data_IF_699668237383
#
_entry.id   IF_699668237383
#
_cell.length_a   1.000
_cell.length_b   1.000
_cell.length_c   1.000
_cell.angle_alpha   90.00
_cell.angle_beta   90.00
_cell.angle_gamma   90.00
#
_symmetry.space_group_name_H-M   'P 1'
#
loop_
_entity.id
_entity.type
_entity.pdbx_description
1 polymer ?
#
# COMPACT_ATOMS: atom_id res chain seq x y z
N UNK A 1 16.37 2.55 -2.90
CA UNK A 1 16.86 3.44 -1.23
C UNK A 1 15.95 3.35 -0.60
N UNK A 2 14.56 3.51 -0.32
CA UNK A 2 13.48 3.76 0.35
C UNK A 2 12.32 2.82 -0.26
N UNK A 3 12.71 1.36 -0.29
CA UNK A 3 11.50 0.56 -0.82
C UNK A 3 10.38 0.14 0.23
N UNK A 4 9.47 0.15 -0.07
CA UNK A 4 8.00 -0.04 0.93
C UNK A 4 7.04 -0.69 0.26
N UNK A 5 6.05 -1.18 0.60
CA UNK A 5 4.93 -1.82 0.23
C UNK A 5 3.60 -1.75 1.36
N UNK A 6 2.70 -2.14 0.72
CA UNK A 6 1.70 -1.75 2.04
C UNK A 6 0.95 -2.88 2.68
N UNK A 7 1.11 -2.62 3.92
CA UNK A 7 0.68 -3.55 5.39
C UNK A 7 -0.65 -2.78 6.03
N UNK A 8 -1.36 -3.88 6.81
CA UNK A 8 -2.34 -3.91 7.24
C UNK A 8 -1.91 -4.12 8.70
N UNK A 9 -1.72 -2.69 9.18
CA UNK A 9 -1.79 -2.04 10.72
C UNK A 9 -2.82 -2.09 11.86
N UNK A 10 -2.68 -2.70 13.14
CA UNK A 10 -3.34 -3.26 13.90
C UNK A 10 -3.86 -2.65 15.57
N UNK A 11 -4.61 -1.87 16.11
CA UNK A 11 -4.19 -2.20 17.60
C UNK A 11 -4.65 -3.21 18.28
N UNK A 12 -3.93 -3.97 18.87
CA UNK A 12 -4.38 -5.31 19.95
C UNK A 12 -5.08 -4.76 21.11
N UNK A 13 -4.88 -4.08 21.78
CA UNK A 13 -5.34 -3.26 23.28
C UNK A 13 -6.68 -2.62 22.38
N UNK A 14 -7.14 -2.45 21.14
CA UNK A 14 -8.30 -1.88 21.03
C UNK A 14 -9.26 -3.08 20.27
N UNK A 15 -8.59 -4.30 19.89
CA UNK A 15 -8.65 -5.74 20.05
C UNK A 15 -9.39 -5.87 20.58
N UNK A 16 -8.36 -6.17 21.97
CA UNK A 16 -8.84 -7.08 23.26
C UNK A 16 -10.61 -6.66 23.95
N UNK A 17 -10.31 -4.86 24.06
CA UNK A 17 -11.15 -4.34 24.20
C UNK A 17 -12.19 -4.84 23.78
N UNK A 18 -12.66 -4.46 22.25
CA UNK A 18 -13.66 -5.17 21.45
C UNK A 18 -14.43 -6.73 21.51
N UNK A 19 -13.46 -7.42 21.91
CA UNK A 19 -13.50 -8.77 22.50
C UNK A 19 -13.48 -9.65 21.48
N UNK A 20 -12.53 -9.14 20.11
CA UNK A 20 -11.49 -9.65 19.36
C UNK A 20 -10.26 -10.61 20.01
N UNK A 21 -9.89 -11.35 19.10
CA UNK A 21 -8.57 -11.83 19.39
C UNK A 21 -7.81 -10.92 18.88
N UNK A 22 -6.37 -10.75 19.49
CA UNK A 22 -5.49 -9.79 19.64
C UNK A 22 -4.67 -10.40 18.32
N UNK A 23 -4.42 -11.93 18.69
CA UNK A 23 -3.39 -12.83 17.70
C UNK A 23 -3.83 -12.63 16.44
N UNK A 24 -4.92 -12.84 16.03
CA UNK A 24 -5.83 -13.41 14.80
C UNK A 24 -6.41 -11.79 14.04
N UNK A 25 -5.51 -11.31 13.06
CA UNK A 25 -6.27 -10.03 12.31
C UNK A 25 -7.16 -10.49 11.66
N UNK A 26 -7.70 -9.56 11.14
CA UNK A 26 -8.49 -9.77 9.47
C UNK A 26 -7.77 -10.28 8.72
N UNK A 27 -8.19 -11.44 7.92
CA UNK A 27 -7.06 -11.80 6.71
C UNK A 27 -8.06 -11.21 5.44
N UNK A 28 -9.49 -11.18 5.15
CA UNK A 28 -10.41 -10.87 4.65
C UNK A 28 -11.28 -9.79 4.59
N UNK A 29 -11.93 -9.03 3.29
CA UNK A 29 -12.24 -8.10 3.46
C UNK A 29 -13.68 -8.32 4.01
N UNK A 30 -14.50 -8.97 4.50
CA UNK A 30 -15.62 -9.92 5.20
C UNK A 30 -15.39 -9.64 6.50
N UNK A 31 -14.07 -10.30 7.29
CA UNK A 31 -13.59 -9.82 8.53
C UNK A 31 -13.34 -8.52 8.79
N UNK A 32 -12.38 -7.80 7.99
CA UNK A 32 -12.27 -6.41 8.22
C UNK A 32 -13.58 -6.03 8.46
N UNK A 33 -14.93 -5.82 7.91
CA UNK A 33 -16.29 -5.53 8.06
C UNK A 33 -16.61 -5.63 9.47
N UNK A 34 -16.46 -7.19 9.59
CA UNK A 34 -16.82 -7.61 11.62
C UNK A 34 -16.14 -7.05 12.12
N UNK A 35 -14.92 -7.17 12.24
CA UNK A 35 -14.08 -6.41 13.04
C UNK A 35 -14.24 -4.85 13.39
N UNK A 36 -14.00 -4.26 12.30
CA UNK A 36 -14.75 -2.41 12.09
C UNK A 36 -16.08 -2.56 13.19
N UNK A 37 -16.67 -3.16 12.61
CA UNK A 37 -18.26 -3.22 13.42
C UNK A 37 -18.39 -3.80 14.83
N UNK A 38 -17.66 -4.27 15.34
CA UNK A 38 -17.37 -4.49 17.12
C UNK A 38 -16.39 -3.52 17.45
N UNK A 39 -15.37 -2.96 16.75
CA UNK A 39 -14.62 -2.06 17.32
C UNK A 39 -15.58 -0.34 17.60
N UNK A 40 -16.02 -0.34 16.77
CA UNK A 40 -17.66 0.65 16.52
C UNK A 40 -18.06 0.48 17.77
N UNK A 41 -18.72 -0.86 17.88
CA UNK A 41 -19.79 -1.25 19.22
C UNK A 41 -19.06 -1.29 20.52
N UNK A 42 -17.56 -1.03 20.61
CA UNK A 42 -16.41 -0.96 21.94
C UNK A 42 -16.07 0.25 22.03
N UNK A 43 -17.11 1.54 21.24
CA UNK A 43 -16.93 2.68 21.07
C UNK A 43 -15.61 3.82 20.45
N UNK A 44 -14.84 2.61 19.56
CA UNK A 44 -13.79 3.24 18.57
C UNK A 44 -14.13 4.18 17.77
N UNK A 45 -13.86 5.87 17.45
CA UNK A 45 -14.63 6.75 16.84
C UNK A 45 -13.79 6.10 14.69
N UNK A 46 -12.78 5.66 15.20
CA UNK A 46 -12.22 4.92 14.07
C UNK A 46 -11.60 3.51 13.60
N UNK A 47 -12.76 3.04 13.46
CA UNK A 47 -12.55 1.48 13.09
C UNK A 47 -11.42 1.10 12.37
N UNK A 48 -11.43 1.84 11.43
CA UNK A 48 -11.01 1.10 10.43
C UNK A 48 -10.53 2.88 9.41
N UNK A 49 -9.16 3.08 8.62
CA UNK A 49 -9.04 4.17 7.85
C UNK A 49 -7.65 3.35 6.96
N UNK A 50 -7.50 4.56 6.04
CA UNK A 50 -5.98 3.92 5.01
C UNK A 50 -5.44 5.39 4.78
N UNK A 51 -3.98 5.02 4.76
CA UNK A 51 -3.22 5.97 4.31
C UNK A 51 -2.97 5.93 2.59
N UNK A 52 -2.28 6.66 1.85
CA UNK A 52 -2.18 6.55 0.19
C UNK A 52 -3.16 5.42 -0.78
N UNK A 53 -4.43 6.53 -0.41
CA UNK A 53 -5.94 5.74 -1.23
C UNK A 53 -5.77 5.13 -2.36
N UNK A 54 -5.15 5.39 -3.49
CA UNK A 54 -5.40 5.53 -4.46
C UNK A 54 -3.89 4.21 -4.92
N UNK A 55 -3.25 4.25 -4.24
CA UNK A 55 -1.59 2.98 -4.01
C UNK A 55 -2.58 1.60 -3.33
N UNK A 56 -2.80 2.19 -2.11
CA UNK A 56 -3.37 0.82 -1.17
C UNK A 56 -4.84 0.23 -1.87
N UNK A 57 -5.50 0.98 -2.20
CA UNK A 57 -6.86 0.73 -2.52
C UNK A 57 -7.17 0.49 -3.95
N UNK A 58 -6.47 0.78 -4.89
CA UNK A 58 -6.31 0.51 -5.92
C UNK A 58 -5.38 -0.34 -6.56
N UNK A 59 -4.12 0.36 -6.68
CA UNK A 59 -2.94 -0.15 -7.11
C UNK A 59 -2.45 -1.58 -6.79
N UNK A 60 -2.28 -1.54 -5.30
CA UNK A 60 -2.12 -3.02 -4.36
C UNK A 60 -3.12 -3.55 -4.40
N UNK A 61 -4.42 -3.36 -4.52
CA UNK A 61 -5.71 -4.18 -4.28
C UNK A 61 -5.51 -5.01 -6.15
N UNK A 62 -5.37 -3.67 -6.97
CA UNK A 62 -5.74 -4.65 -8.14
C UNK A 62 -4.18 -6.03 -8.06
N UNK A 63 -3.48 -5.96 -8.14
CA UNK A 63 -2.20 -6.60 -8.06
C UNK A 63 -2.35 -7.60 -6.75
N UNK A 64 -2.61 -7.48 -5.62
CA UNK A 64 -2.93 -8.24 -4.48
C UNK A 64 -4.18 -9.72 -4.92
N UNK A 65 -4.84 -8.90 -5.68
CA UNK A 65 -5.93 -9.71 -5.94
C UNK A 65 -5.92 -10.50 -7.76
N UNK A 66 -4.37 -10.30 -8.13
CA UNK A 66 -4.36 -10.62 -9.95
C UNK A 66 -5.34 -10.05 -10.82
N UNK A 67 -5.55 -8.72 -10.57
CA UNK A 67 -6.41 -8.36 -11.64
C UNK A 67 -6.07 -6.82 -11.75
N UNK A 68 -5.96 -6.74 -13.57
CA UNK A 68 -5.60 -5.65 -14.34
C UNK A 68 -5.78 -3.98 -13.85
N UNK A 69 -5.15 -3.34 -13.58
CA UNK A 69 -5.17 -2.12 -13.29
C UNK A 69 -5.01 -1.07 -14.80
N UNK A 70 -3.97 -1.74 -15.59
CA UNK A 70 -4.24 -1.19 -16.63
C UNK A 70 -4.04 -2.37 -17.56
N UNK A 71 -4.12 -2.24 -19.30
CA UNK A 71 -3.50 -3.03 -19.97
C UNK A 71 -2.63 -3.13 -20.35
N UNK A 72 -2.30 -4.00 -20.90
CA UNK A 72 -0.49 -4.53 -21.58
C UNK A 72 0.44 -4.75 -20.62
N UNK A 73 -0.03 -5.66 -19.57
CA UNK A 73 0.41 -6.11 -18.37
C UNK A 73 0.76 -4.89 -17.56
N UNK A 74 -0.12 -4.48 -17.41
CA UNK A 74 -0.12 -2.95 -16.51
C UNK A 74 0.93 -1.70 -16.77
N UNK A 75 1.11 -2.15 -18.10
CA UNK A 75 1.81 -0.40 -19.30
C UNK A 75 3.49 -1.36 -19.36
N UNK A 76 3.83 -2.12 -18.92
CA UNK A 76 4.94 -2.92 -19.25
C UNK A 76 4.74 -3.55 -21.30
N UNK A 77 3.98 -3.71 -21.46
CA UNK A 77 3.70 -4.07 -23.29
C UNK A 77 3.82 -2.43 -23.59
N UNK A 78 4.37 -1.29 -23.39
CA UNK A 78 4.19 -0.05 -24.38
C UNK A 78 2.82 1.20 -24.00
N UNK A 79 3.63 1.87 -24.57
CA UNK A 79 3.16 3.50 -24.08
C UNK A 79 1.04 3.62 -24.82
N UNK A 80 0.79 2.29 -25.40
CA UNK A 80 -0.30 2.13 -25.93
C UNK A 80 -1.36 1.64 -24.71
N UNK A 81 -0.94 1.31 -23.21
CA UNK A 81 -1.97 1.11 -22.62
C UNK A 81 -2.80 1.72 -21.64
N UNK A 82 -3.99 1.18 -21.63
CA UNK A 82 -5.27 2.40 -20.86
C UNK A 82 -5.26 1.49 -19.29
N UNK A 83 -5.69 2.69 -18.37
CA UNK A 83 -6.23 2.09 -17.28
C UNK A 83 -7.78 1.06 -17.41
N UNK A 84 -7.62 0.46 -16.47
CA UNK A 84 -8.34 -1.01 -16.30
C UNK A 84 -9.16 -1.10 -14.98
N UNK A 85 -8.78 0.07 -13.66
CA UNK A 85 -9.45 -0.23 -12.52
C UNK A 85 -10.60 -0.02 -12.55
N UNK A 86 -11.54 0.57 -12.89
CA UNK A 86 -13.03 0.47 -12.61
C UNK A 86 -13.43 -1.09 -13.43
N UNK A 87 -13.21 -2.48 -13.34
CA UNK A 87 -13.62 -3.53 -13.68
C UNK A 87 -14.86 -3.93 -12.41
N UNK A 88 -15.96 -4.85 -12.55
CA UNK A 88 -17.07 -5.37 -11.36
C UNK A 88 -15.93 -5.39 -10.25
N UNK A 89 -14.85 -6.29 -9.86
CA UNK A 89 -14.13 -6.14 -8.82
C UNK A 89 -13.45 -5.21 -7.98
N UNK A 90 -13.24 -3.97 -8.73
CA UNK A 90 -12.61 -2.21 -8.23
C UNK A 90 -13.76 -1.71 -7.83
N UNK A 91 -15.28 -1.98 -8.52
CA UNK A 91 -16.27 -1.78 -7.92
C UNK A 91 -16.47 -1.91 -7.12
N UNK A 92 -16.66 -3.42 -6.50
CA UNK A 92 -16.94 -3.88 -5.34
C UNK A 92 -16.08 -3.59 -4.41
N UNK A 93 -14.93 -3.38 -4.41
CA UNK A 93 -14.19 -2.48 -3.49
C UNK A 93 -14.37 -1.23 -3.15
N UNK A 94 -14.47 -0.63 -3.77
CA UNK A 94 -14.81 0.93 -3.56
C UNK A 94 -16.13 0.92 -2.76
N UNK A 95 -16.94 0.07 -3.18
CA UNK A 95 -18.04 0.17 -2.55
C UNK A 95 -18.37 -0.67 -1.11
N UNK A 96 -18.12 -1.30 -1.44
CA UNK A 96 -17.63 -1.92 0.02
C UNK A 96 -17.04 -0.83 1.02
N UNK A 97 -16.13 -0.15 0.82
CA UNK A 97 -15.37 0.75 1.80
C UNK A 97 -16.41 2.37 1.81
N UNK A 98 -17.01 2.60 0.53
CA UNK A 98 -18.22 3.21 0.86
C UNK A 98 -19.45 3.81 1.68
N UNK A 99 -19.76 1.92 1.49
CA UNK A 99 -20.71 1.28 2.65
C UNK A 99 -20.33 1.59 4.41
N UNK A 100 -19.30 0.82 4.49
CA UNK A 100 -18.14 0.97 5.63
C UNK A 100 -18.02 2.66 6.38
N UNK A 101 -17.88 3.47 5.45
CA UNK A 101 -17.71 4.67 5.60
C UNK A 101 -19.26 5.43 5.86
N UNK A 102 -20.26 4.78 4.98
CA UNK A 102 -21.88 5.53 5.90
C UNK A 102 -22.23 4.90 6.84
N UNK A 103 -21.71 3.59 7.67
CA UNK A 103 -22.00 3.40 8.87
C UNK A 103 -21.00 3.38 10.01
N UNK A 104 -19.50 4.60 9.56
CA UNK A 104 -18.85 4.73 10.13
C UNK A 104 -17.69 3.94 10.67
N UNK A 105 -17.78 3.22 9.77
CA UNK A 105 -16.71 1.88 9.82
C UNK A 105 -15.27 1.91 9.45
N UNK A 106 -15.44 2.60 8.32
CA UNK A 106 -14.12 3.59 7.55
C UNK A 106 -14.16 5.42 7.79
N UNK A 107 -13.01 5.48 8.37
CA UNK A 107 -13.10 7.24 8.59
C UNK A 107 -11.61 7.79 7.51
N UNK A 108 -12.44 8.58 6.26
CA UNK A 108 -10.74 8.87 5.78
C UNK A 108 -10.45 9.52 6.43
N UNK A 109 -9.19 10.11 6.33
CA UNK A 109 -8.47 10.84 7.38
C UNK A 109 -7.26 11.49 6.22
N UNK A 110 -8.27 11.98 4.84
CA UNK A 110 -7.32 12.85 4.18
C UNK A 110 -5.80 12.00 3.33
N UNK A 111 -5.29 12.84 2.39
CA UNK A 111 -4.24 12.00 1.19
C UNK A 111 -2.87 11.75 1.72
N UNK A 112 -2.40 11.22 0.74
CA UNK A 112 -0.72 10.71 1.33
C UNK A 112 -1.00 10.11 2.36
N UNK A 113 -0.13 10.50 3.46
CA UNK A 113 0.12 9.58 4.70
C UNK A 113 -0.87 10.51 6.17
N UNK A 114 -1.62 11.12 5.78
CA UNK A 114 -2.72 11.61 6.68
C UNK A 114 -2.91 10.84 8.15
N UNK A 115 -3.61 9.21 7.45
CA UNK A 115 -4.01 8.72 8.00
C UNK A 115 -3.05 7.82 9.11
N UNK A 116 -1.50 7.98 9.12
CA UNK A 116 -0.53 7.60 9.91
C UNK A 116 -0.66 8.01 10.93
N UNK A 117 -1.02 9.46 11.20
CA UNK A 117 -1.25 10.03 12.97
C UNK A 117 -2.23 9.62 13.54
N UNK A 118 -3.58 9.34 13.13
CA UNK A 118 -4.62 8.99 13.50
C UNK A 118 -4.48 7.15 14.03
N UNK A 119 -3.24 6.96 13.58
CA UNK A 119 -3.65 5.45 13.75
C UNK A 119 -2.77 5.28 15.08
N UNK A 120 -1.58 5.88 15.50
CA UNK A 120 -0.44 5.76 15.95
C UNK A 120 -0.51 6.39 17.53
N UNK A 121 -1.16 7.36 17.03
CA UNK A 121 -2.51 7.92 18.04
C UNK A 121 -3.05 7.23 19.02
N UNK A 122 -4.03 6.14 18.19
CA UNK A 122 -4.65 4.82 18.89
C UNK A 122 -5.95 5.40 18.55
N UNK A 123 -6.37 6.87 17.80
CA UNK A 123 -7.76 7.25 17.44
C UNK A 123 -8.19 5.83 16.38
N UNK A 124 -7.59 5.95 15.52
CA UNK A 124 -7.68 4.67 14.51
C UNK A 124 -7.59 3.51 14.66
N UNK A 125 -8.39 1.89 14.86
CA UNK A 125 -7.94 0.92 15.54
C UNK A 125 -7.21 0.12 14.40
N UNK A 126 -7.58 0.32 13.16
CA UNK A 126 -7.11 -0.33 12.20
C UNK A 126 -6.52 0.53 11.17
N UNK A 127 -5.47 -0.25 9.95
CA UNK A 127 -5.07 0.94 8.86
C UNK A 127 -4.57 0.34 8.04
N UNK A 128 -4.46 0.39 6.97
CA UNK A 128 -3.69 -0.02 5.76
C UNK A 128 -2.98 1.55 5.68
N UNK A 129 -1.60 0.87 5.56
CA UNK A 129 -0.66 2.04 5.27
C UNK A 129 0.93 1.29 4.56
N UNK A 130 2.07 2.10 4.70
CA UNK A 130 3.28 1.94 3.87
C UNK A 130 3.80 0.84 4.96
N UNK A 131 4.73 0.20 4.93
CA UNK A 131 5.22 -0.73 5.87
C UNK A 131 6.48 0.53 6.68
N UNK A 132 6.96 1.28 5.76
CA UNK A 132 7.78 2.50 6.48
C UNK A 132 7.34 3.11 7.56
N UNK A 133 5.95 2.64 8.29
CA UNK A 133 5.18 3.62 9.15
C UNK A 133 5.99 2.62 10.51
N UNK A 134 6.17 1.65 10.47
CA UNK A 134 6.38 0.86 11.77
C UNK A 134 7.48 1.20 12.56
N UNK A 135 8.63 2.26 11.81
CA UNK A 135 9.26 2.95 12.77
C UNK A 135 8.69 4.07 14.15
N UNK A 136 7.60 4.67 12.80
CA UNK A 136 6.97 5.96 13.58
C UNK A 136 5.82 5.31 14.77
N UNK A 137 5.17 4.21 14.39
CA UNK A 137 4.38 3.47 15.11
C UNK A 137 4.81 3.20 16.32
N UNK A 138 6.21 2.36 16.30
CA UNK A 138 7.20 1.65 17.47
C UNK A 138 7.48 2.75 18.41
N UNK A 139 7.89 4.35 18.02
CA UNK A 139 7.64 5.41 18.70
C UNK A 139 7.46 5.97 20.00
N UNK A 140 5.87 6.09 18.69
CA UNK A 140 4.60 7.14 19.28
C UNK A 140 3.64 6.44 19.92
N UNK A 141 3.38 4.88 19.55
CA UNK A 141 2.21 4.26 19.70
C UNK A 141 2.20 3.69 21.29
N UNK A 142 0.92 4.01 22.18
CA UNK A 142 1.51 3.96 23.60
C UNK A 142 0.06 2.79 23.55
N UNK A 143 0.34 2.02 22.57
CA UNK A 143 -0.66 0.20 22.85
C UNK A 143 0.23 -0.44 21.93
N UNK A 144 -0.38 -1.76 22.49
CA UNK A 144 0.66 -3.01 21.89
C UNK A 144 -0.45 -3.26 20.16
N UNK A 145 0.38 -3.46 18.98
CA UNK A 145 0.40 -3.08 17.62
C UNK A 145 0.54 -4.54 17.18
N UNK A 146 -0.30 -5.27 16.03
CA UNK A 146 0.45 -5.98 15.34
C UNK A 146 0.32 -5.56 13.89
N UNK A 147 1.13 -6.11 12.68
CA UNK A 147 1.21 -5.88 11.32
C UNK A 147 0.77 -7.57 10.50
N UNK A 148 -0.19 -6.95 9.62
CA UNK A 148 -0.50 -8.38 8.89
C UNK A 148 -0.80 -8.38 7.70
N UNK A 149 -0.68 -8.96 7.00
CA UNK A 149 -1.04 -8.89 5.30
C UNK A 149 -2.30 -8.07 5.31
N UNK A 150 -2.27 -7.43 3.81
CA UNK A 150 -3.39 -7.06 3.45
C UNK A 150 -4.70 -7.54 3.14
N UNK A 151 -5.74 -7.02 3.54
CA UNK A 151 -6.95 -8.21 3.49
C UNK A 151 -7.23 -8.65 2.18
N UNK A 152 -8.19 -9.49 1.62
CA UNK A 152 -7.95 -9.86 0.60
C UNK A 152 -10.04 -10.71 0.42
N UNK A 153 -10.34 -10.66 -0.66
CA UNK A 153 -11.61 -11.31 -1.03
C UNK A 153 -10.96 -12.83 -1.81
N UNK A 154 -11.34 -13.89 -0.69
CA UNK A 154 -11.55 -15.14 -0.79
C UNK A 154 -12.27 -15.92 -1.99
N UNK A 155 -13.42 -15.12 -2.64
CA UNK A 155 -13.82 -15.59 -3.64
C UNK A 155 -12.93 -15.47 -5.08
N UNK A 156 -12.12 -14.04 -5.08
CA UNK A 156 -11.23 -14.07 -6.35
C UNK A 156 -9.93 -14.97 -6.25
N UNK A 157 -10.21 -15.82 -7.40
CA UNK A 157 -9.84 -16.83 -8.14
C UNK A 157 -8.28 -16.16 -8.00
N UNK A 158 -6.51 -16.57 -7.50
CA UNK A 158 -5.87 -15.89 -7.80
C UNK A 158 -5.51 -15.05 -6.69
N UNK A 159 -6.04 -14.90 -5.79
CA UNK A 159 -6.27 -14.07 -4.69
C UNK A 159 -5.57 -15.04 -2.97
N UNK A 160 -4.47 -13.99 -2.12
CA UNK A 160 -3.85 -12.98 -2.62
C UNK A 160 -2.56 -13.37 -3.57
N UNK A 161 -2.20 -13.00 -4.42
CA UNK A 161 -0.89 -12.53 -5.33
C UNK A 161 0.27 -11.87 -4.40
N UNK A 162 0.69 -10.68 -4.75
CA UNK A 162 1.53 -9.74 -4.69
C UNK A 162 1.05 -8.14 -4.21
N UNK A 163 2.01 -7.81 -3.53
CA UNK A 163 1.51 -6.08 -3.43
C UNK A 163 2.84 -5.73 -4.37
N UNK A 164 2.35 -4.39 -4.87
CA UNK A 164 3.46 -3.33 -5.34
C UNK A 164 3.96 -2.46 -4.55
N UNK A 165 5.54 -1.90 -4.92
CA UNK A 165 6.32 -1.19 -4.01
C UNK A 165 5.76 -0.01 -4.24
N UNK A 166 6.19 1.04 -3.20
CA UNK A 166 6.29 2.40 -3.00
C UNK A 166 7.15 2.92 -2.48
N UNK A 167 7.96 3.99 -2.07
CA UNK A 167 8.97 4.73 -2.26
C UNK A 167 9.60 5.68 -3.12
N UNK A 168 11.01 5.71 -3.13
CA UNK A 168 12.11 6.94 -4.07
C UNK A 168 12.86 5.71 -4.36
N UNK A 169 13.59 6.41 -5.27
CA UNK A 169 14.85 6.14 -6.06
C UNK A 169 15.99 7.14 -5.89
N UNK A 170 17.04 6.91 -6.19
CA UNK A 170 17.96 8.05 -6.90
C UNK A 170 18.44 8.02 -7.71
N UNK A 171 18.66 9.12 -8.31
CA UNK A 171 18.91 9.38 -9.25
C UNK A 171 20.48 10.24 -10.10
N UNK A 172 21.05 9.63 -10.62
CA UNK A 172 22.41 10.48 -10.75
C UNK A 172 22.30 11.33 -12.04
N UNK A 173 23.01 12.62 -11.56
CA UNK A 173 22.68 13.79 -12.76
C UNK A 173 23.38 13.98 -13.62
N UNK A 174 23.28 14.28 -15.05
CA UNK A 174 24.37 13.98 -15.80
C UNK A 174 25.03 14.97 -15.93
N UNK A 175 26.05 15.38 -16.87
CA UNK A 175 27.05 16.48 -16.84
C UNK A 175 28.11 16.92 -15.91
N UNK A 176 28.51 15.65 -14.77
CA UNK A 176 29.51 15.78 -13.91
C UNK A 176 30.72 15.01 -14.22
N UNK A 177 31.91 15.76 -13.67
CA UNK A 177 33.33 15.52 -13.73
C UNK A 177 33.31 14.10 -13.43
N UNK A 178 34.22 12.64 -14.16
CA UNK A 178 34.55 11.38 -13.91
C UNK A 178 34.21 11.42 -12.59
N UNK A 179 35.36 12.04 -11.89
CA UNK A 179 35.54 11.42 -10.23
C UNK A 179 34.24 11.52 -9.73
N UNK A 180 33.37 12.87 -9.82
CA UNK A 180 32.52 12.71 -9.34
C UNK A 180 31.87 11.56 -9.17
N UNK A 181 31.43 10.96 -10.71
CA UNK A 181 30.77 9.69 -10.89
C UNK A 181 31.71 8.64 -10.18
N UNK A 182 32.75 8.68 -9.75
CA UNK A 182 33.49 7.67 -9.07
C UNK A 182 33.29 7.54 -7.51
N UNK A 183 32.99 8.56 -6.80
CA UNK A 183 32.33 9.14 -5.49
C UNK A 183 30.83 8.94 -5.54
N UNK A 184 29.97 9.27 -6.58
CA UNK A 184 28.30 8.21 -6.38
C UNK A 184 28.27 7.02 -7.03
N UNK A 185 29.38 6.02 -7.44
CA UNK A 185 29.32 4.64 -7.89
C UNK A 185 29.45 4.32 -6.46
N UNK A 186 30.71 4.95 -5.48
CA UNK A 186 31.48 4.15 -4.22
C UNK A 186 30.37 4.52 -3.28
N UNK A 187 29.28 4.98 -3.24
CA UNK A 187 27.96 6.03 -2.42
C UNK A 187 27.14 4.82 -2.81
N UNK A 188 26.84 4.42 -3.44
CA UNK A 188 25.94 3.17 -4.33
C UNK A 188 26.50 2.28 -3.83
N UNK A 189 27.29 1.52 -3.89
CA UNK A 189 28.10 0.86 -3.36
C UNK A 189 27.94 0.34 -1.92
N UNK A 190 28.00 1.64 -1.15
CA UNK A 190 28.07 1.46 0.22
C UNK A 190 26.16 1.32 0.45
N UNK A 191 25.20 2.20 0.04
CA UNK A 191 24.29 1.79 0.12
C UNK A 191 23.48 0.44 -0.36
N UNK A 192 24.08 0.15 -1.87
CA UNK A 192 23.22 -1.64 -1.82
C UNK A 192 24.23 -2.72 -0.22
N UNK A 193 24.75 -2.29 0.26
CA UNK A 193 25.65 -3.52 1.17
C UNK A 193 24.46 -4.30 1.93
N UNK A 194 24.95 -5.59 2.07
CA UNK A 194 23.57 -6.27 2.50
C UNK A 194 23.78 -5.96 3.97
N UNK A 195 24.49 -5.33 4.87
CA UNK A 195 24.24 -5.25 6.31
C UNK A 195 24.02 -3.83 6.57
N UNK A 196 24.21 -2.78 5.36
CA UNK A 196 24.19 -1.15 6.14
C UNK A 196 22.39 -1.33 5.30
N UNK A 197 21.84 -2.30 4.21
CA UNK A 197 20.54 -2.13 3.91
C UNK A 197 19.31 -3.01 4.94
N UNK A 198 19.80 -4.30 5.42
CA UNK A 198 19.50 -4.96 6.98
C UNK A 198 19.19 -3.67 7.93
N UNK A 199 20.54 -3.02 8.59
CA UNK A 199 20.29 -2.10 9.59
C UNK A 199 19.33 -0.91 9.19
N UNK A 200 18.93 -0.43 7.85
CA UNK A 200 18.42 0.57 7.52
C UNK A 200 16.77 -0.14 7.34
N UNK A 201 16.31 -1.29 7.21
CA UNK A 201 14.96 -2.21 6.94
C UNK A 201 14.77 -2.22 8.51
N UNK A 202 15.71 -2.66 9.36
CA UNK A 202 14.70 -2.82 10.78
C UNK A 202 15.33 -1.60 11.59
N UNK A 203 15.56 -0.23 11.07
CA UNK A 203 15.37 0.76 11.97
C UNK A 203 14.12 1.27 11.12
N UNK A 204 13.58 1.60 10.08
CA UNK A 204 12.65 2.20 9.19
C UNK A 204 11.68 1.30 9.00
N UNK A 205 11.40 0.03 8.60
CA UNK A 205 10.36 -0.74 8.06
C UNK A 205 10.45 -0.26 6.77
N UNK A 206 11.22 -0.09 5.72
CA UNK A 206 11.58 0.45 4.53
C UNK A 206 11.95 -1.88 4.40
N UNK A 207 11.67 -1.76 3.33
CA UNK A 207 11.83 -3.06 2.32
C UNK A 207 13.72 -3.52 2.75
N UNK A 208 14.05 -4.41 2.80
CA UNK A 208 15.40 -5.02 2.14
C UNK A 208 15.50 -4.82 0.97
N UNK A 209 16.48 -4.32 -0.40
CA UNK A 209 16.28 -4.25 -1.71
C UNK A 209 16.79 -6.02 -2.20
N UNK A 210 17.63 -6.33 -1.16
CA UNK A 210 18.28 -7.91 -1.65
C UNK A 210 17.73 -8.86 -1.21
N UNK A 211 18.04 -9.73 -1.42
CA UNK A 211 17.46 -11.04 -0.30
C UNK A 211 18.93 -11.27 0.31
N UNK A 212 19.90 -11.50 0.29
CA UNK A 212 20.83 -11.31 0.54
C UNK A 212 20.85 -10.07 2.00
N UNK A 213 20.13 -8.90 2.01
CA UNK A 213 19.54 -8.15 3.23
C UNK A 213 18.88 -8.19 4.04
N UNK A 214 17.46 -9.35 3.31
CA UNK A 214 16.79 -9.76 4.00
C UNK A 214 17.14 -11.33 4.97
N UNK A 215 18.08 -12.31 4.02
CA UNK A 215 18.49 -13.11 5.33
C UNK A 215 19.67 -12.45 6.51
N UNK A 216 20.50 -11.15 5.80
CA UNK A 216 21.19 -10.99 7.14
C UNK A 216 20.22 -10.34 8.33
N UNK A 217 19.22 -10.15 7.77
CA UNK A 217 17.94 -9.53 8.90
C UNK A 217 17.35 -10.75 9.62
N UNK A 218 17.01 -11.64 9.32
CA UNK A 218 16.47 -13.04 9.42
C UNK A 218 17.51 -13.31 10.42
N UNK A 219 18.84 -13.65 10.28
CA UNK A 219 19.68 -14.35 11.16
C UNK A 219 20.23 -13.21 11.83
N UNK A 220 19.73 -12.47 12.13
CA UNK A 220 19.92 -11.16 13.56
C UNK A 220 18.90 -11.50 14.37
N UNK A 221 17.63 -12.37 13.80
CA UNK A 221 16.83 -12.32 15.08
C UNK A 221 15.99 -11.29 15.12
N UNK A 222 15.93 -10.58 14.73
CA UNK A 222 15.13 -9.17 14.23
C UNK A 222 13.82 -9.91 13.91
N UNK A 223 13.31 -10.55 13.26
CA UNK A 223 12.05 -10.87 13.08
C UNK A 223 10.87 -11.22 14.01
N UNK A 224 11.85 -12.10 14.82
CA UNK A 224 11.48 -12.88 16.33
C UNK A 224 11.09 -12.11 17.54
N UNK A 225 12.00 -11.06 17.52
CA UNK A 225 12.07 -9.65 18.50
C UNK A 225 10.77 -8.67 18.01
N UNK A 226 10.75 -9.01 17.09
CA UNK A 226 9.61 -7.90 16.71
C UNK A 226 8.87 -8.29 15.47
N UNK A 227 7.87 -9.30 15.66
CA UNK A 227 6.53 -9.60 15.19
C UNK A 227 6.01 -8.75 14.10
N UNK A 228 5.63 -9.34 12.95
CA UNK A 228 5.06 -8.97 11.77
C UNK A 228 5.80 -8.10 10.58
N UNK A 229 6.98 -7.76 11.09
CA UNK A 229 8.28 -6.76 10.58
C UNK A 229 8.01 -7.83 8.49
N UNK A 230 8.27 -8.93 9.23
CA UNK A 230 8.20 -9.44 7.96
C UNK A 230 7.08 -9.34 6.37
N UNK A 231 6.38 -9.15 7.28
CA UNK A 231 4.81 -9.74 6.63
C UNK A 231 4.89 -8.66 4.81
N UNK A 232 5.74 -7.80 5.50
CA UNK A 232 5.88 -6.80 3.97
C UNK A 232 6.76 -7.45 3.02
N UNK A 233 8.22 -7.94 3.33
CA UNK A 233 9.06 -9.04 2.52
C UNK A 233 7.92 -9.79 1.82
N UNK A 234 7.35 -10.47 2.57
CA UNK A 234 7.04 -11.84 2.54
C UNK A 234 5.24 -11.75 1.23
N UNK A 235 5.18 -10.31 0.97
CA UNK A 235 4.07 -10.24 0.09
C UNK A 235 4.69 -9.86 -0.73
N UNK A 236 5.86 -9.27 -0.84
CA UNK A 236 6.18 -9.26 -2.30
C UNK A 236 7.34 -9.92 -2.57
N UNK A 237 7.99 -10.70 -2.09
CA UNK A 237 8.37 -12.13 -2.68
C UNK A 237 7.70 -13.15 -3.01
N UNK A 238 5.98 -13.40 -3.10
CA UNK A 238 5.77 -13.97 -4.09
C UNK A 238 5.66 -14.26 -5.39
N UNK A 239 5.87 -15.22 -6.15
CA UNK A 239 5.42 -15.37 -7.34
C UNK A 239 4.28 -14.34 -8.00
N UNK A 240 5.28 -13.15 -9.38
CA UNK A 240 4.56 -12.37 -9.71
C UNK A 240 3.90 -13.14 -11.26
N UNK A 241 2.98 -12.11 -11.56
CA UNK A 241 1.97 -12.61 -12.75
C UNK A 241 2.36 -11.27 -13.72
N UNK A 242 1.84 -11.37 -15.31
CA UNK A 242 2.01 -10.27 -16.03
C UNK A 242 0.85 -8.90 -15.35
N UNK A 243 -0.03 -9.46 -14.28
CA UNK A 243 -1.24 -8.24 -13.68
C UNK A 243 -0.72 -7.97 -12.11
N UNK A 244 0.60 -8.15 -11.84
CA UNK A 244 0.83 -8.05 -10.33
C UNK A 244 2.38 -7.61 -10.20
N UNK A 245 3.34 -7.80 -11.33
CA UNK A 245 4.60 -7.64 -11.35
C UNK A 245 4.94 -6.19 -10.95
N UNK A 246 4.37 -5.08 -10.88
CA UNK A 246 3.67 -3.76 -10.93
C UNK A 246 2.84 -2.81 -11.99
N UNK A 247 3.30 -1.48 -11.79
CA UNK A 247 2.79 -0.88 -12.84
C UNK A 247 3.40 0.29 -13.29
N UNK A 248 3.79 0.75 -14.84
CA UNK A 248 4.15 1.43 -15.85
C UNK A 248 3.55 2.16 -16.49
N UNK A 249 3.33 3.19 -15.99
CA UNK A 249 2.50 4.22 -16.98
C UNK A 249 2.84 5.76 -16.98
N UNK A 250 2.90 6.18 -18.41
CA UNK A 250 2.99 7.24 -18.00
C UNK A 250 1.99 8.85 -17.52
N UNK A 251 2.86 10.03 -17.11
CA UNK A 251 1.68 11.15 -16.62
C UNK A 251 1.19 10.41 -14.83
N UNK A 252 2.01 9.18 -13.95
CA UNK A 252 1.31 8.26 -13.22
C UNK A 252 0.99 9.00 -12.28
N UNK A 253 1.54 10.42 -11.85
CA UNK A 253 1.33 11.62 -10.70
C UNK A 253 0.47 12.33 -11.21
N UNK A 254 -0.15 12.58 -12.06
CA UNK A 254 -1.32 12.89 -12.49
C UNK A 254 -2.51 12.19 -12.43
N UNK A 255 -1.97 10.93 -12.59
CA UNK A 255 -3.64 9.95 -12.28
C UNK A 255 -3.69 9.45 -11.33
N UNK A 256 -2.53 9.57 -9.84
CA UNK A 256 -2.95 9.41 -8.77
C UNK A 256 -3.57 10.65 -7.79
N UNK A 257 -3.53 11.78 -8.82
CA UNK A 257 -4.32 12.64 -8.05
C UNK A 257 -5.63 12.68 -8.41
N UNK A 258 -5.63 12.12 -9.66
CA UNK A 258 -7.80 12.13 -10.67
C UNK A 258 -7.68 10.81 -9.35
N UNK A 259 -7.14 9.96 -8.92
CA UNK A 259 -7.69 8.74 -8.01
C UNK A 259 -8.24 8.97 -7.11
N UNK A 260 -7.53 9.87 -6.26
CA UNK A 260 -7.65 10.67 -5.08
C UNK A 260 -8.88 11.98 -5.40
N UNK A 261 -8.75 12.68 -5.90
CA UNK A 261 -10.14 13.43 -6.12
C UNK A 261 -11.40 12.60 -6.40
N UNK A 262 -11.33 11.48 -6.87
CA UNK A 262 -11.91 10.83 -7.05
C UNK A 262 -12.84 9.77 -6.41
N UNK A 263 -11.82 9.03 -5.35
CA UNK A 263 -12.49 8.95 -4.26
C UNK A 263 -13.23 9.36 -3.37
N UNK A 264 -12.36 10.67 -3.10
CA UNK A 264 -13.10 11.69 -1.65
C UNK A 264 -14.46 11.91 -2.56
N UNK A 265 -14.98 11.75 -4.05
CA UNK A 265 -15.99 12.10 -4.24
C UNK A 265 -16.85 10.51 -3.38
N UNK A 266 -16.31 9.85 -3.46
CA UNK A 266 -17.48 8.38 -3.00
C UNK A 266 -17.70 8.91 -1.39
N UNK A 267 -16.16 9.05 -0.90
CA UNK A 267 -16.34 8.82 0.76
C UNK A 267 -16.93 10.06 1.09
N UNK A 268 -17.12 10.93 0.44
CA UNK A 268 -18.15 12.21 0.56
C UNK A 268 -19.93 11.91 0.44
N UNK A 269 -19.93 10.73 -0.43
CA UNK A 269 -21.10 10.42 -0.94
C UNK A 269 -22.01 11.46 -2.10
N UNK A 270 -20.77 11.68 -2.80
CA UNK A 270 -21.65 12.66 -3.92
C UNK A 270 -21.28 11.95 -5.33
N UNK A 271 -20.33 10.61 -5.43
CA UNK A 271 -20.59 10.04 -6.50
C UNK A 271 -20.76 8.32 -5.88
N UNK A 272 -21.38 7.33 -6.73
CA UNK A 272 -20.94 5.79 -6.28
C UNK A 272 -19.76 5.55 -6.70
N UNK A 273 -19.18 4.33 -6.55
CA UNK A 273 -18.13 4.13 -6.24
C UNK A 273 -17.88 3.36 -8.28
N UNK A 274 -19.03 3.28 -8.98
CA UNK A 274 -18.83 2.92 -10.61
C UNK A 274 -18.28 4.32 -11.29
N UNK A 275 -19.36 5.26 -10.46
CA UNK A 275 -19.37 6.68 -11.29
C UNK A 275 -17.64 7.35 -11.13
N UNK A 276 -17.16 7.36 -9.73
CA UNK A 276 -16.13 7.54 -9.67
C UNK A 276 -14.57 7.05 -10.59
N UNK A 277 -15.12 5.92 -10.36
CA UNK A 277 -13.84 4.93 -11.10
C UNK A 277 -14.28 5.01 -12.55
N UNK A 278 -15.00 4.98 -13.17
CA UNK A 278 -15.21 4.94 -14.80
C UNK A 278 -15.04 6.77 -15.05
N UNK A 279 -15.22 7.77 -13.98
CA UNK A 279 -14.78 8.93 -14.18
C UNK A 279 -13.13 9.11 -14.26
N UNK A 280 -12.41 8.64 -13.29
CA UNK A 280 -10.76 8.25 -13.03
C UNK A 280 -10.12 7.14 -14.23
N UNK A 281 -10.79 6.54 -14.20
CA UNK A 281 -10.32 5.55 -15.84
C UNK A 281 -10.60 6.64 -16.95
N UNK A 282 -11.27 7.37 -17.47
CA UNK A 282 -11.91 8.09 -18.67
C UNK A 282 -10.46 9.22 -18.65
N UNK A 283 -10.86 9.94 -17.25
CA UNK A 283 -9.55 11.12 -17.30
C UNK A 283 -7.94 10.83 -17.18
N UNK A 284 -7.93 9.70 -16.73
CA UNK A 284 -6.31 9.34 -16.66
C UNK A 284 -6.12 8.58 -17.74
N UNK A 285 -7.03 8.20 -18.62
CA UNK A 285 -6.53 7.80 -20.01
C UNK A 285 -6.35 8.61 -21.15
N UNK A 286 -6.88 9.69 -21.01
CA UNK A 286 -6.63 11.36 -21.57
C UNK A 286 -5.25 11.70 -21.58
N UNK A 287 -5.02 11.29 -20.60
CA UNK A 287 -3.51 11.43 -19.89
C UNK A 287 -2.61 10.22 -20.78
N UNK A 288 -2.60 9.53 -20.75
CA UNK A 288 -1.95 8.04 -21.54
C UNK A 288 -2.12 8.44 -23.18
N UNK A 289 -3.14 8.55 -23.46
CA UNK A 289 -3.37 9.19 -25.09
C UNK A 289 -2.34 10.33 -25.38
N UNK A 290 -2.06 11.43 -24.50
CA UNK A 290 -1.11 12.79 -24.65
C UNK A 290 0.08 12.01 -24.47
N UNK A 291 0.48 10.88 -23.67
CA UNK A 291 2.27 10.26 -23.14
C UNK A 291 2.17 9.57 -24.34
N UNK A 292 1.19 8.79 -24.87
CA UNK A 292 1.66 7.90 -25.93
C UNK A 292 1.99 8.85 -27.14
N UNK A 293 1.36 9.80 -27.83
CA UNK A 293 1.25 10.94 -29.04
C UNK A 293 2.80 11.54 -28.59
N UNK A 294 2.89 11.98 -27.65
CA UNK A 294 4.64 12.86 -27.11
C UNK A 294 5.77 11.76 -27.15
N UNK A 295 5.25 10.60 -26.88
CA UNK A 295 6.80 9.95 -26.70
C UNK A 295 6.34 8.18 -28.10
N UNK A 296 6.23 8.89 -29.07
CA UNK A 296 6.01 7.44 -30.58
C UNK A 296 7.11 7.85 -31.35
#
# INVERSE_FOLDING_TARGET
LNSSTTVFNYNKDAFRKAGLDPEKPPQTWPEVVLAAAKLKAAGVSCPFTTSWQGWTQLESFSTWHNTEFATKGNGFGGTSARLNFNSPLHVRHIENLANMAKQGLFVYRGRGNAADAPFYSGECAMATASSSTYATIKKNAKFDFGIAPLPYYPDVAGAPQNTVIGGASLWVMAGKKPDEYKGVAAFFNYLTNAEIQAKSHQRTGYLPITMASFEATEKSGFYKQNPGTDVAVNQMIRKTTDKSRGIRLGNFVQIRAIEDEELEQVWAGKKTAKEALDSAVKRGNELLVRFEAANK
#
